data_IF_063239188065
#
_entry.id   IF_063239188065
#
_cell.length_a   1.000
_cell.length_b   1.000
_cell.length_c   1.000
_cell.angle_alpha   90.00
_cell.angle_beta   90.00
_cell.angle_gamma   90.00
#
_symmetry.space_group_name_H-M   'P 1'
#
loop_
_entity.id
_entity.type
_entity.pdbx_description
1 polymer ?
#
# COMPACT_ATOMS: atom_id res chain seq x y z
N UNK A 1 -31.81 15.26 25.87
CA UNK A 1 -32.08 14.69 24.28
C UNK A 1 -30.19 14.39 24.11
N UNK A 2 -30.18 13.33 24.20
CA UNK A 2 -28.85 12.81 24.16
C UNK A 2 -28.49 12.92 22.97
N UNK A 3 -27.22 13.28 22.70
CA UNK A 3 -26.45 13.18 21.48
C UNK A 3 -26.34 12.12 20.66
N UNK A 4 -26.46 11.83 19.72
CA UNK A 4 -26.57 10.82 18.30
C UNK A 4 -25.45 10.27 18.55
N UNK A 5 -24.76 9.25 19.25
CA UNK A 5 -23.35 9.20 18.79
C UNK A 5 -23.13 8.59 17.12
N UNK A 6 -22.22 9.83 17.32
CA UNK A 6 -21.53 9.91 15.48
C UNK A 6 -21.32 8.64 15.21
N UNK A 7 -22.16 7.80 13.69
CA UNK A 7 -21.57 6.66 13.57
C UNK A 7 -20.22 6.79 12.96
N UNK A 8 -19.30 5.19 12.83
CA UNK A 8 -17.94 6.09 12.63
C UNK A 8 -17.95 6.20 11.73
N UNK A 9 -17.11 7.42 10.78
CA UNK A 9 -16.45 7.78 9.85
C UNK A 9 -15.85 6.29 9.12
N UNK A 10 -16.36 6.70 7.84
CA UNK A 10 -15.24 5.59 6.51
C UNK A 10 -14.00 5.12 7.13
N UNK A 11 -14.06 3.93 7.15
CA UNK A 11 -12.69 3.14 7.09
C UNK A 11 -11.07 3.71 7.47
N UNK A 12 -11.37 3.98 8.60
CA UNK A 12 -9.49 4.59 9.64
C UNK A 12 -9.37 3.17 9.76
N UNK A 13 -7.97 3.08 8.98
CA UNK A 13 -7.15 1.72 9.09
C UNK A 13 -6.35 2.02 10.43
N UNK A 14 -6.59 0.93 11.04
CA UNK A 14 -6.74 1.00 13.02
C UNK A 14 -4.85 0.47 12.90
N UNK A 15 -4.16 -0.26 11.56
CA UNK A 15 -3.12 -0.74 11.69
C UNK A 15 -2.69 -0.55 10.39
N UNK A 16 -1.10 -0.88 10.00
CA UNK A 16 -0.50 -0.42 9.32
C UNK A 16 0.77 -1.66 8.74
N UNK A 17 0.56 -2.16 7.80
CA UNK A 17 1.70 -2.70 6.93
C UNK A 17 2.08 -2.09 5.70
N UNK A 18 3.52 -1.73 5.89
CA UNK A 18 4.78 -1.29 4.50
C UNK A 18 5.07 -2.82 3.79
N UNK A 19 5.65 -2.91 2.80
CA UNK A 19 6.23 -4.33 2.46
C UNK A 19 6.78 -3.67 0.93
N UNK A 20 7.99 -4.28 0.91
CA UNK A 20 8.90 -3.90 -0.31
C UNK A 20 8.87 -5.31 -0.88
N UNK A 21 8.37 -5.54 -2.24
CA UNK A 21 8.68 -7.02 -3.05
C UNK A 21 9.66 -6.37 -4.45
N UNK A 22 9.53 -7.92 -4.88
CA UNK A 22 10.61 -7.68 -6.51
C UNK A 22 9.37 -9.01 -7.28
N UNK A 23 8.21 -9.50 -6.21
CA UNK A 23 7.81 -10.80 -6.61
C UNK A 23 6.12 -10.53 -6.71
N UNK A 24 5.38 -11.53 -7.05
CA UNK A 24 4.16 -11.51 -7.26
C UNK A 24 3.53 -11.86 -5.62
N UNK A 25 2.37 -11.05 -5.80
CA UNK A 25 1.87 -11.05 -4.40
C UNK A 25 2.18 -12.82 -3.09
N UNK A 26 2.60 -12.44 -2.19
CA UNK A 26 2.92 -13.67 -1.34
C UNK A 26 1.40 -13.64 -0.43
N UNK A 27 1.90 -15.41 0.25
CA UNK A 27 0.75 -15.39 1.22
C UNK A 27 0.48 -14.18 2.65
N UNK A 28 1.40 -13.92 2.77
CA UNK A 28 1.69 -12.98 3.77
C UNK A 28 0.86 -11.65 3.23
N UNK A 29 0.77 -11.04 2.14
CA UNK A 29 0.61 -10.17 1.65
C UNK A 29 -1.38 -10.49 1.39
N UNK A 30 -1.52 -11.59 0.81
CA UNK A 30 -3.07 -11.94 0.63
C UNK A 30 -3.60 -12.11 1.95
N UNK A 31 -2.85 -12.34 3.04
CA UNK A 31 -3.33 -12.25 4.50
C UNK A 31 -3.88 -10.96 4.91
N UNK A 32 -2.55 -9.86 4.80
CA UNK A 32 -2.70 -8.56 5.63
C UNK A 32 -4.12 -7.92 4.71
N UNK A 33 -3.92 -7.99 3.06
CA UNK A 33 -4.92 -7.76 2.46
C UNK A 33 -6.41 -7.86 2.20
N UNK A 34 -6.77 -8.89 2.92
CA UNK A 34 -7.94 -9.65 3.76
C UNK A 34 -8.48 -9.21 5.02
N UNK A 35 -7.56 -8.22 5.82
CA UNK A 35 -8.07 -7.77 7.22
C UNK A 35 -8.28 -6.16 6.92
N UNK A 36 -9.61 -6.42 7.24
CA UNK A 36 -10.59 -5.17 7.97
C UNK A 36 -10.40 -3.88 8.01
N UNK A 37 -9.19 -4.66 9.02
CA UNK A 37 -8.56 -3.05 9.84
C UNK A 37 -7.44 -2.49 9.47
N UNK A 38 -6.52 -3.57 8.86
CA UNK A 38 -5.31 -3.24 7.84
C UNK A 38 -4.83 -2.00 6.92
N UNK A 39 -4.72 -1.27 6.97
CA UNK A 39 -4.33 -0.70 5.73
C UNK A 39 -2.67 -0.89 5.20
N UNK A 40 -2.42 -1.30 3.71
CA UNK A 40 -1.52 -2.26 3.70
C UNK A 40 -0.64 -1.26 2.09
N UNK A 41 0.40 -1.12 2.39
CA UNK A 41 1.30 -0.44 1.19
C UNK A 41 2.25 -1.54 0.89
N UNK A 42 2.33 -1.83 -0.79
CA UNK A 42 2.67 -2.46 -1.15
C UNK A 42 4.30 -1.72 -2.09
N UNK A 43 5.44 -1.55 -1.91
CA UNK A 43 6.52 -1.01 -2.75
C UNK A 43 7.24 -1.94 -3.78
N UNK A 44 6.53 -1.87 -4.60
CA UNK A 44 7.45 -2.92 -5.77
C UNK A 44 8.72 -2.25 -6.36
N UNK A 45 10.12 -3.37 -6.60
CA UNK A 45 10.89 -3.09 -6.92
C UNK A 45 10.95 -3.04 -8.81
N UNK A 46 12.20 -2.33 -9.47
CA UNK A 46 12.40 -2.29 -11.03
C UNK A 46 11.44 -3.46 -11.74
N UNK A 47 11.76 -4.94 -10.77
CA UNK A 47 11.47 -5.97 -11.47
C UNK A 47 10.20 -6.62 -10.67
N UNK A 48 9.26 -5.82 -10.05
CA UNK A 48 8.33 -6.17 -9.53
C UNK A 48 7.29 -6.20 -11.06
N UNK A 49 6.21 -6.09 -10.70
CA UNK A 49 4.67 -6.87 -11.47
C UNK A 49 4.24 -5.25 -11.36
N UNK A 50 3.65 -4.45 -12.66
CA UNK A 50 3.03 -2.77 -12.65
C UNK A 50 1.80 -3.38 -11.67
N UNK A 51 1.55 -2.14 -10.73
CA UNK A 51 -0.05 -1.95 -10.56
C UNK A 51 -1.07 -3.05 -10.93
N UNK A 52 -1.28 -2.70 -12.23
CA UNK A 52 -2.43 -3.50 -13.13
C UNK A 52 -1.97 -5.13 -12.99
N UNK A 53 -0.90 -5.46 -12.79
CA UNK A 53 -0.85 -7.08 -12.60
C UNK A 53 -0.73 -7.45 -11.20
N UNK A 54 -0.53 -6.88 -10.78
CA UNK A 54 -0.36 -7.03 -8.89
C UNK A 54 -1.76 -7.01 -8.58
N UNK A 55 -2.93 -6.26 -8.75
CA UNK A 55 -3.82 -6.12 -8.34
C UNK A 55 -5.03 -7.46 -8.42
N UNK A 56 -4.13 -7.29 -9.96
CA UNK A 56 -4.54 -8.65 -10.83
C UNK A 56 -4.19 -9.91 -9.95
N UNK A 57 -3.28 -10.27 -9.71
CA UNK A 57 -3.00 -10.78 -8.47
C UNK A 57 -3.24 -11.95 -7.45
N UNK A 58 -3.76 -10.34 -6.82
CA UNK A 58 -4.60 -10.72 -5.53
C UNK A 58 -5.95 -10.55 -5.48
N UNK A 59 -6.29 -10.54 -6.55
CA UNK A 59 -7.93 -10.83 -6.55
C UNK A 59 -8.53 -9.39 -5.92
N UNK A 60 -8.18 -8.54 -5.61
CA UNK A 60 -9.25 -7.39 -4.81
C UNK A 60 -10.36 -6.84 -5.86
N UNK A 61 -11.34 -6.55 -5.14
CA UNK A 61 -12.45 -5.88 -5.50
C UNK A 61 -12.31 -4.35 -5.34
N UNK A 62 -12.91 -3.76 -5.76
CA UNK A 62 -13.32 -2.19 -5.61
C UNK A 62 -13.33 -1.94 -3.60
N UNK A 63 -14.31 -2.53 -2.80
CA UNK A 63 -14.10 -1.97 -1.95
C UNK A 63 -12.51 -2.32 -1.08
N UNK A 64 -11.65 -3.33 -1.64
CA UNK A 64 -10.55 -3.33 -0.95
C UNK A 64 -9.61 -2.35 -1.28
N UNK A 65 -9.34 -1.62 -2.87
CA UNK A 65 -8.36 -1.05 -3.50
C UNK A 65 -8.60 0.35 -2.30
N UNK A 66 -9.41 0.68 -1.34
CA UNK A 66 -9.36 1.70 -0.46
C UNK A 66 -8.33 1.52 0.76
N UNK A 67 -8.05 0.03 0.94
CA UNK A 67 -6.68 -0.61 2.33
C UNK A 67 -5.50 -0.66 1.80
N UNK A 68 -5.73 -1.03 0.39
CA UNK A 68 -4.49 -1.58 -0.51
C UNK A 68 -3.88 -0.91 -1.35
N UNK A 69 -2.81 -0.30 -1.35
CA UNK A 69 -2.12 0.27 -2.16
C UNK A 69 -0.73 -0.39 -2.72
N UNK A 70 -0.63 -0.65 -4.30
CA UNK A 70 0.27 -0.78 -4.56
C UNK A 70 1.89 0.20 -5.58
N UNK A 71 2.55 0.16 -4.80
CA UNK A 71 3.66 1.36 -5.51
C UNK A 71 4.18 0.82 -6.54
N UNK A 72 4.25 0.58 -7.75
CA UNK A 72 4.94 0.25 -8.78
C UNK A 72 6.20 1.68 -8.70
N UNK A 73 6.76 0.66 -9.91
CA UNK A 73 7.98 1.91 -9.99
C UNK A 73 7.75 3.00 -10.89
N UNK A 74 6.84 3.15 -11.09
CA UNK A 74 5.94 4.55 -12.02
C UNK A 74 5.58 5.22 -11.15
N UNK A 75 4.68 4.84 -10.50
CA UNK A 75 4.27 4.96 -9.00
C UNK A 75 4.89 6.14 -8.20
N UNK A 76 6.58 5.25 -8.09
CA UNK A 76 7.30 5.92 -6.69
C UNK A 76 7.53 6.75 -7.35
N UNK A 77 7.99 6.77 -9.20
CA UNK A 77 8.92 8.12 -9.27
C UNK A 77 8.02 9.32 -9.31
N UNK A 78 6.88 9.53 -8.82
CA UNK A 78 5.44 10.28 -9.52
C UNK A 78 5.47 11.04 -8.50
N UNK A 79 5.60 10.13 -7.41
CA UNK A 79 5.70 10.50 -5.92
C UNK A 79 6.10 12.09 -5.59
N UNK A 80 5.48 13.12 -5.14
CA UNK A 80 6.13 14.70 -4.69
C UNK A 80 7.29 14.74 -4.00
N UNK A 81 7.96 13.27 -3.79
CA UNK A 81 9.10 13.67 -1.86
C UNK A 81 9.78 12.97 -2.68
N UNK A 82 11.26 14.37 -1.87
CA UNK A 82 12.95 14.53 -2.41
C UNK A 82 13.34 13.35 -2.39
N UNK A 83 12.87 12.34 -1.13
CA UNK A 83 13.17 10.93 -0.59
C UNK A 83 13.63 9.98 -1.52
N UNK A 84 12.35 10.33 -3.00
CA UNK A 84 12.19 9.27 -4.19
C UNK A 84 13.50 9.71 -4.77
N UNK A 85 14.26 10.11 -5.05
CA UNK A 85 15.32 10.65 -5.72
C UNK A 85 16.73 10.23 -4.97
N UNK A 86 17.14 10.33 -3.57
CA UNK A 86 17.93 9.69 -2.52
C UNK A 86 17.85 8.03 -2.63
N UNK A 87 16.38 7.73 -2.49
CA UNK A 87 16.59 5.60 -2.60
C UNK A 87 17.29 4.87 -3.65
N UNK A 88 18.23 4.34 -3.90
CA UNK A 88 18.53 3.59 -4.97
C UNK A 88 17.45 2.67 -5.29
N UNK A 89 17.09 1.89 -6.46
CA UNK A 89 16.54 1.15 -6.44
C UNK A 89 17.23 -0.57 -6.07
N UNK A 90 16.30 -1.34 -6.47
CA UNK A 90 16.93 -2.98 -6.05
C UNK A 90 17.41 -2.79 -4.51
N UNK A 91 16.78 -2.33 -3.69
CA UNK A 91 17.41 -1.67 -2.29
C UNK A 91 16.00 -1.84 -1.22
N UNK A 92 16.19 -2.18 -0.07
CA UNK A 92 15.22 -2.37 0.53
C UNK A 92 14.48 -0.90 1.48
N UNK A 93 15.55 0.06 1.10
CA UNK A 93 15.11 1.10 1.83
C UNK A 93 14.23 1.67 1.20
N UNK A 94 13.88 1.72 0.11
CA UNK A 94 12.20 1.65 -0.86
C UNK A 94 11.34 1.50 -0.08
N UNK A 95 10.96 0.74 0.92
CA UNK A 95 9.78 0.68 1.65
C UNK A 95 9.58 2.21 2.56
N UNK A 96 10.69 2.74 2.33
CA UNK A 96 10.34 4.17 3.55
C UNK A 96 9.28 5.25 2.56
N UNK A 97 9.48 4.62 1.09
CA UNK A 97 8.71 5.64 0.00
C UNK A 97 7.12 4.82 0.60
N UNK A 98 6.51 4.09 1.14
CA UNK A 98 5.36 3.57 1.39
C UNK A 98 5.05 3.80 2.70
N UNK A 99 6.41 4.35 3.48
CA UNK A 99 5.92 4.69 5.19
C UNK A 99 5.34 6.51 4.58
N UNK A 100 5.92 7.15 4.22
CA UNK A 100 5.71 8.57 3.30
C UNK A 100 4.59 8.84 2.83
N UNK A 101 4.49 7.73 1.66
CA UNK A 101 2.73 8.06 1.00
C UNK A 101 1.43 8.03 1.88
N UNK A 102 2.01 7.52 2.98
CA UNK A 102 0.20 6.65 3.66
C UNK A 102 0.62 7.41 5.05
N UNK A 103 1.01 8.57 4.94
CA UNK A 103 0.69 9.85 6.10
C UNK A 103 0.05 10.97 5.27
N UNK A 104 -1.21 10.47 4.90
CA UNK A 104 -1.60 11.74 3.55
C UNK A 104 -3.17 11.88 4.61
#
# INVERSE_FOLDING_TARGET
RPARARAPAESECVHWAVITTIFPPTRLVRQLAALDDWCVVVVGDLKALSEREYHRALNLSLNDARRFTYLDADAQRRLPYRIVAKLPWNHFGRKNLGIVHERR
#
